data_IF_546297368930
#
_entry.id   IF_546297368930
#
_cell.length_a   1.000
_cell.length_b   1.000
_cell.length_c   1.000
_cell.angle_alpha   90.00
_cell.angle_beta   90.00
_cell.angle_gamma   90.00
#
_symmetry.space_group_name_H-M   'P 1'
#
loop_
_entity.id
_entity.type
_entity.pdbx_description
1 polymer ?
#
# COMPACT_ATOMS: atom_id res chain seq x y z
N UNK A 1 -9.31 13.27 -15.43
CA UNK A 1 -8.47 14.09 -14.69
C UNK A 1 -7.75 13.37 -13.05
N UNK A 2 -8.64 12.96 -12.60
CA UNK A 2 -8.05 12.48 -11.52
C UNK A 2 -7.25 10.88 -11.48
N UNK A 3 -7.62 10.00 -12.44
CA UNK A 3 -6.52 9.03 -12.68
C UNK A 3 -5.06 9.70 -12.99
N UNK A 4 -4.99 10.51 -13.77
CA UNK A 4 -3.38 11.09 -14.23
C UNK A 4 -3.00 11.03 -12.77
N UNK A 5 -4.16 12.26 -12.15
CA UNK A 5 -3.27 12.85 -11.00
C UNK A 5 -2.46 11.47 -9.88
N UNK A 6 -3.08 10.43 -9.59
CA UNK A 6 -2.79 9.46 -8.83
C UNK A 6 -2.07 8.83 -9.97
N UNK A 7 -1.84 7.91 -10.80
CA UNK A 7 -0.69 7.66 -11.56
C UNK A 7 0.30 8.43 -11.76
N UNK A 8 0.03 10.03 -11.11
CA UNK A 8 2.19 10.41 -11.09
C UNK A 8 2.16 10.44 -9.47
N UNK A 9 1.08 10.35 -8.77
CA UNK A 9 1.86 10.17 -7.28
C UNK A 9 2.75 8.78 -7.19
N UNK A 10 1.65 7.91 -8.01
CA UNK A 10 2.62 6.21 -7.79
C UNK A 10 4.01 6.32 -8.41
N UNK A 11 3.94 6.92 -9.29
CA UNK A 11 5.13 6.71 -9.89
C UNK A 11 6.47 7.46 -9.19
N UNK A 12 6.01 8.94 -8.19
CA UNK A 12 6.83 9.63 -7.30
C UNK A 12 6.47 9.66 -5.80
N UNK A 13 6.11 8.13 -5.75
CA UNK A 13 6.14 7.93 -4.14
C UNK A 13 7.06 8.36 -3.36
N UNK A 14 8.37 8.14 -3.75
CA UNK A 14 9.78 8.68 -2.69
C UNK A 14 9.49 10.36 -2.53
N UNK A 15 9.50 10.67 -3.50
CA UNK A 15 9.09 12.47 -3.46
C UNK A 15 8.37 13.02 -2.42
N UNK A 16 7.01 12.02 -2.93
CA UNK A 16 5.83 12.59 -2.24
C UNK A 16 6.43 12.02 -0.54
N UNK A 17 6.74 11.06 0.22
CA UNK A 17 6.92 10.49 1.00
C UNK A 17 8.26 11.37 2.27
N UNK A 18 9.26 11.60 0.99
CA UNK A 18 10.04 12.44 1.20
C UNK A 18 9.91 14.25 1.42
N UNK A 19 8.97 14.46 0.53
CA UNK A 19 8.10 15.89 0.79
C UNK A 19 7.51 16.26 1.98
N UNK A 20 6.36 15.18 2.29
CA UNK A 20 5.75 14.87 3.78
C UNK A 20 6.67 15.01 4.74
N UNK A 21 7.34 13.94 4.89
CA UNK A 21 8.64 13.57 5.89
C UNK A 21 9.42 15.46 6.34
N UNK A 22 9.70 15.94 5.17
CA UNK A 22 10.31 17.69 5.57
C UNK A 22 9.68 18.32 5.63
N UNK A 23 8.46 18.43 5.40
CA UNK A 23 7.68 19.54 5.60
C UNK A 23 7.38 19.36 6.98
N UNK A 24 6.67 18.00 7.51
CA UNK A 24 6.22 17.51 8.47
C UNK A 24 7.01 18.21 9.71
N UNK A 25 8.55 17.66 9.83
CA UNK A 25 10.02 18.14 10.43
C UNK A 25 9.70 20.27 10.02
N UNK A 26 9.87 20.37 9.63
CA UNK A 26 9.96 21.73 9.03
C UNK A 26 8.81 22.71 10.25
N UNK A 27 8.25 22.32 9.83
CA UNK A 27 6.71 22.40 11.08
C UNK A 27 6.20 22.28 12.03
N UNK A 28 7.19 21.11 12.53
CA UNK A 28 7.33 20.76 13.92
C UNK A 28 8.54 22.12 14.49
N UNK A 29 9.30 22.05 14.24
CA UNK A 29 10.41 22.88 14.66
C UNK A 29 9.69 23.78 14.55
N UNK A 30 9.06 24.56 13.17
CA UNK A 30 8.70 25.99 13.82
C UNK A 30 7.36 26.24 14.47
N UNK A 31 7.01 24.63 15.03
CA UNK A 31 5.77 25.13 16.31
C UNK A 31 6.68 25.34 17.55
N UNK A 32 7.76 24.22 17.55
CA UNK A 32 8.57 24.63 18.75
C UNK A 32 9.41 26.07 19.44
N UNK A 33 9.85 26.69 18.19
CA UNK A 33 10.18 28.09 18.49
C UNK A 33 8.68 29.25 18.43
N UNK A 34 7.65 28.69 17.84
CA UNK A 34 6.75 30.42 17.98
C UNK A 34 6.26 30.54 19.24
N UNK A 35 6.68 29.76 20.15
CA UNK A 35 6.01 29.58 21.74
C UNK A 35 4.84 29.24 22.40
N UNK A 36 4.04 28.84 23.34
CA UNK A 36 3.26 28.54 24.13
C UNK A 36 2.01 29.39 23.75
N UNK A 37 2.20 30.56 23.30
CA UNK A 37 0.81 31.56 23.75
C UNK A 37 -0.54 31.31 22.46
N UNK A 38 0.13 30.71 21.43
CA UNK A 38 -0.31 30.16 20.10
C UNK A 38 -1.09 28.97 19.67
N UNK A 39 -0.24 28.30 20.83
CA UNK A 39 -0.23 26.73 20.71
C UNK A 39 -1.31 25.55 19.96
N UNK A 40 -2.47 26.28 20.66
CA UNK A 40 -3.28 25.18 20.47
C UNK A 40 -4.04 25.23 19.34
N UNK A 41 -3.98 26.51 18.54
CA UNK A 41 -4.58 26.64 17.21
C UNK A 41 -3.77 26.80 16.47
N UNK A 42 -2.63 26.63 16.56
CA UNK A 42 -1.12 26.49 15.85
C UNK A 42 -0.66 25.11 15.25
N UNK A 43 -0.82 24.75 16.55
CA UNK A 43 -0.49 23.06 16.39
C UNK A 43 -2.11 21.95 15.90
N UNK A 44 -3.23 22.49 15.92
CA UNK A 44 -3.85 22.07 14.97
C UNK A 44 -4.19 22.13 13.36
N UNK A 45 -3.31 23.65 13.05
CA UNK A 45 -2.88 23.98 12.17
C UNK A 45 -2.07 23.26 11.42
N UNK A 46 -0.91 22.74 11.76
CA UNK A 46 0.45 22.68 11.63
C UNK A 46 0.07 20.88 11.50
N UNK A 47 -0.40 20.26 12.72
CA UNK A 47 -0.67 19.02 11.96
C UNK A 47 -1.88 18.25 11.54
N UNK A 48 -3.11 18.64 11.99
CA UNK A 48 -4.11 18.50 11.17
C UNK A 48 -4.54 19.17 9.66
N UNK A 49 -3.76 20.06 9.29
CA UNK A 49 -4.63 20.71 8.15
C UNK A 49 -3.94 20.22 6.90
N UNK A 50 -1.91 19.55 7.51
CA UNK A 50 -1.89 18.82 5.93
C UNK A 50 -1.91 17.52 5.91
N UNK A 51 -2.15 16.80 7.61
CA UNK A 51 -2.58 15.30 7.33
C UNK A 51 -3.94 14.92 6.92
N UNK A 52 -5.41 15.44 7.26
CA UNK A 52 -6.49 15.48 6.34
C UNK A 52 -6.69 15.22 4.70
N UNK A 53 -5.92 16.16 4.36
CA UNK A 53 -6.23 15.81 2.54
C UNK A 53 -5.19 14.84 2.31
N UNK A 54 -4.19 14.25 2.87
CA UNK A 54 -3.62 12.99 2.71
C UNK A 54 -4.50 11.85 3.43
N UNK A 55 -5.20 11.76 4.27
CA UNK A 55 -5.93 10.82 4.47
C UNK A 55 -7.36 10.53 3.99
N UNK A 56 -8.07 11.58 3.89
CA UNK A 56 -9.44 11.95 2.52
C UNK A 56 -8.69 11.55 1.25
N UNK A 57 -7.50 11.92 0.73
CA UNK A 57 -6.79 11.48 -1.14
C UNK A 57 -6.72 9.88 -0.94
N UNK A 58 -5.98 9.31 0.73
CA UNK A 58 -6.05 7.94 0.39
C UNK A 58 -6.93 7.02 0.29
N UNK A 59 -8.45 7.62 1.48
CA UNK A 59 -10.07 7.16 1.05
C UNK A 59 -10.02 7.27 -0.48
N UNK A 60 -10.15 8.39 -1.11
CA UNK A 60 -10.61 8.37 -2.13
C UNK A 60 -9.77 7.68 -3.06
N UNK A 61 -8.78 7.49 -2.91
CA UNK A 61 -7.74 6.94 -3.78
C UNK A 61 -8.41 5.06 -4.01
N UNK A 62 -8.69 5.40 -2.55
CA UNK A 62 -8.76 3.37 -2.11
C UNK A 62 -9.77 2.78 -2.91
N UNK A 63 -10.98 4.23 -3.03
CA UNK A 63 -12.10 3.73 -3.21
C UNK A 63 -12.16 3.55 -4.93
N UNK A 64 -11.68 4.58 -5.26
CA UNK A 64 -11.88 5.25 -7.13
C UNK A 64 -10.88 4.81 -7.61
N UNK A 65 -9.66 4.58 -7.63
CA UNK A 65 -8.26 4.50 -8.31
C UNK A 65 -8.13 3.03 -8.37
N UNK A 66 -9.10 2.59 -9.61
CA UNK A 66 -9.18 1.40 -10.11
C UNK A 66 -8.41 1.29 -11.73
N UNK A 67 -7.13 1.22 -11.54
CA UNK A 67 -6.55 1.37 -13.34
C UNK A 67 -7.37 0.24 -14.20
N UNK A 68 -7.32 0.20 -15.17
CA UNK A 68 -7.52 -0.67 -16.08
C UNK A 68 -6.71 -1.24 -16.95
N UNK A 69 -5.47 -1.48 -16.56
CA UNK A 69 -4.50 -1.68 -16.68
C UNK A 69 -3.45 -2.56 -16.15
N UNK A 70 -2.44 -3.34 -16.56
CA UNK A 70 -1.28 -4.07 -15.21
C UNK A 70 -0.12 -3.54 -16.34
N UNK A 71 1.11 -3.59 -15.08
CA UNK A 71 2.20 -3.16 -15.48
C UNK A 71 3.09 -3.94 -15.79
N UNK A 72 3.75 -4.36 -17.85
CA UNK A 72 4.63 -4.85 -17.77
C UNK A 72 6.08 -4.71 -17.21
N UNK A 73 6.64 -6.14 -16.83
CA UNK A 73 7.97 -6.03 -16.60
C UNK A 73 8.98 -6.42 -17.51
N UNK A 74 9.32 -6.07 -18.09
CA UNK A 74 10.24 -6.87 -19.03
C UNK A 74 11.23 -7.48 -18.57
N UNK A 75 12.02 -6.97 -17.58
CA UNK A 75 13.32 -7.23 -16.47
C UNK A 75 12.60 -8.82 -15.65
N UNK A 76 11.47 -8.94 -15.54
CA UNK A 76 11.50 -9.76 -14.38
C UNK A 76 9.85 -10.17 -15.30
N UNK A 77 9.78 -11.33 -16.18
CA UNK A 77 8.71 -11.81 -16.88
C UNK A 77 7.26 -11.92 -16.21
N UNK A 78 6.55 -10.61 -16.16
CA UNK A 78 5.61 -10.49 -14.88
C UNK A 78 4.51 -9.15 -15.57
N UNK A 79 3.54 -9.72 -15.19
CA UNK A 79 2.86 -8.52 -15.06
C UNK A 79 1.90 -7.71 -13.84
N UNK A 80 2.89 -6.93 -13.50
CA UNK A 80 2.14 -6.14 -11.92
C UNK A 80 1.20 -5.23 -11.98
N UNK A 81 0.42 -5.50 -11.24
CA UNK A 81 -0.37 -4.44 -10.07
C UNK A 81 0.36 -3.53 -10.17
N UNK A 82 -0.33 -1.73 -10.86
CA UNK A 82 0.46 -0.56 -10.28
C UNK A 82 0.74 -0.22 -8.48
N UNK A 83 1.21 0.30 -8.47
CA UNK A 83 1.73 1.18 -7.14
C UNK A 83 0.32 1.64 -6.86
N UNK A 84 -0.14 1.05 -5.04
CA UNK A 84 -1.46 1.79 -4.80
C UNK A 84 -0.86 3.16 -4.23
N UNK A 85 -2.07 4.34 -4.74
CA UNK A 85 -1.76 5.82 -4.40
C UNK A 85 -2.23 5.82 -3.27
N UNK A 86 -3.09 5.01 -2.73
CA UNK A 86 -3.96 5.03 -0.84
C UNK A 86 -3.22 4.80 -0.24
N UNK A 87 -2.10 3.89 -0.47
CA UNK A 87 -0.70 3.54 0.73
C UNK A 87 0.20 4.72 0.93
N UNK A 88 0.31 5.73 -0.69
CA UNK A 88 1.20 6.44 -0.65
C UNK A 88 0.81 7.38 0.17
N UNK A 89 -0.22 8.00 0.20
CA UNK A 89 -1.14 9.00 0.70
C UNK A 89 -1.12 8.72 1.96
N UNK A 90 -1.60 7.44 2.28
CA UNK A 90 -1.96 7.06 3.96
C UNK A 90 -0.55 7.33 4.49
N UNK A 91 0.69 7.33 4.06
CA UNK A 91 1.50 6.76 4.56
C UNK A 91 2.06 8.43 4.70
N UNK A 92 2.08 9.56 3.72
CA UNK A 92 2.07 10.74 3.73
C UNK A 92 1.36 11.38 4.94
N UNK A 93 -0.06 11.29 4.97
CA UNK A 93 -0.86 11.55 6.07
C UNK A 93 -0.49 11.12 7.48
N UNK A 94 0.33 9.53 7.57
CA UNK A 94 0.30 9.51 8.94
C UNK A 94 1.94 10.19 9.56
N UNK A 95 2.69 10.71 8.52
CA UNK A 95 4.05 10.95 8.84
C UNK A 95 3.64 12.68 9.38
N UNK A 96 3.06 13.27 9.18
CA UNK A 96 2.45 14.21 9.81
C UNK A 96 2.27 14.10 11.51
N UNK A 97 1.33 13.04 11.27
CA UNK A 97 0.80 12.39 13.03
C UNK A 97 2.17 11.54 13.32
N UNK A 98 2.88 11.07 12.94
CA UNK A 98 3.82 10.67 13.95
C UNK A 98 4.86 11.59 14.33
N UNK A 99 5.11 12.73 13.27
CA UNK A 99 6.29 13.60 13.69
C UNK A 99 5.94 14.53 14.29
N UNK A 100 4.63 14.69 14.60
CA UNK A 100 3.76 15.38 15.73
C UNK A 100 4.19 14.71 17.22
N UNK A 101 3.44 13.67 17.09
CA UNK A 101 3.59 12.68 18.38
C UNK A 101 4.90 13.04 19.33
N UNK A 102 6.26 12.38 17.89
CA UNK A 102 7.25 12.19 18.70
C UNK A 102 8.07 13.47 18.75
N UNK A 103 7.45 14.84 18.26
CA UNK A 103 7.95 16.06 19.03
C UNK A 103 7.22 16.41 19.96
N UNK A 104 5.96 15.58 20.43
CA UNK A 104 5.38 15.96 22.07
C UNK A 104 5.90 15.33 22.83
N UNK A 105 6.66 13.87 22.10
CA UNK A 105 7.16 13.23 23.06
C UNK A 105 8.91 13.81 23.70
N UNK A 106 9.29 14.17 23.00
CA UNK A 106 10.47 14.87 23.18
C UNK A 106 10.40 15.79 24.34
N UNK A 107 9.72 16.64 23.95
CA UNK A 107 9.06 17.99 25.10
C UNK A 107 8.27 17.16 26.37
N UNK A 108 7.94 16.20 26.49
CA UNK A 108 7.57 15.55 27.25
C UNK A 108 8.72 15.63 28.37
N UNK A 109 9.63 15.14 27.59
CA UNK A 109 11.07 13.99 28.38
C UNK A 109 11.67 15.54 29.03
N UNK A 110 11.76 16.49 28.26
CA UNK A 110 12.61 17.81 29.06
C UNK A 110 11.79 17.79 29.94
N UNK A 111 10.69 17.69 30.33
CA UNK A 111 9.64 18.17 31.53
C UNK A 111 10.02 17.04 32.80
N UNK A 112 10.30 15.91 32.52
CA UNK A 112 11.35 15.19 33.45
C UNK A 112 10.12 13.72 33.44
N UNK A 113 9.41 13.00 33.44
CA UNK A 113 8.95 12.47 33.35
C UNK A 113 9.31 10.52 32.77
N UNK A 114 8.80 9.84 33.25
CA UNK A 114 9.22 8.65 33.06
C UNK A 114 10.01 8.23 31.49
N UNK A 115 11.22 7.58 31.89
CA UNK A 115 12.12 7.73 30.43
C UNK A 115 11.02 6.14 29.51
N UNK A 116 10.57 5.50 30.35
CA UNK A 116 10.53 4.23 29.45
C UNK A 116 9.28 4.43 28.82
N UNK A 117 8.14 5.22 29.08
CA UNK A 117 6.76 5.35 28.30
C UNK A 117 7.06 6.63 27.37
N UNK A 118 8.23 7.35 27.02
CA UNK A 118 8.65 7.81 25.98
C UNK A 118 9.21 6.85 24.94
N UNK A 119 9.74 6.08 25.58
CA UNK A 119 10.48 5.11 24.51
C UNK A 119 9.34 4.46 23.73
N UNK A 120 8.96 3.51 24.35
CA UNK A 120 7.54 3.04 23.80
C UNK A 120 6.70 3.49 23.29
N UNK A 121 6.53 4.94 23.06
CA UNK A 121 5.65 5.36 22.21
C UNK A 121 6.22 5.98 21.00
N UNK A 122 7.43 6.33 21.43
CA UNK A 122 8.63 6.57 19.95
C UNK A 122 8.29 5.29 19.38
N UNK A 123 8.54 4.18 19.65
CA UNK A 123 9.51 3.05 19.03
C UNK A 123 7.80 2.56 18.40
N UNK A 124 7.06 2.47 19.08
CA UNK A 124 5.33 1.78 18.55
C UNK A 124 4.86 3.03 16.87
N UNK A 125 5.23 4.26 17.46
CA UNK A 125 4.93 4.87 16.34
C UNK A 125 5.82 4.91 15.51
N UNK A 126 6.97 4.73 15.56
CA UNK A 126 8.14 4.72 14.59
C UNK A 126 7.99 3.26 13.81
N UNK A 127 7.71 2.19 14.47
CA UNK A 127 7.19 0.88 14.15
C UNK A 127 6.58 0.91 13.17
N UNK A 128 5.36 1.68 13.44
CA UNK A 128 3.95 1.68 12.49
C UNK A 128 4.27 2.36 11.53
N UNK A 129 5.17 3.66 11.15
CA UNK A 129 5.54 4.39 10.43
C UNK A 129 6.26 3.97 9.31
N UNK A 130 7.31 2.96 9.41
CA UNK A 130 8.16 2.09 8.83
C UNK A 130 7.20 0.94 8.39
N UNK A 131 6.30 0.55 9.18
CA UNK A 131 5.66 -0.58 8.03
C UNK A 131 4.67 0.24 7.17
N UNK A 132 4.18 1.40 7.18
CA UNK A 132 3.67 2.24 6.24
C UNK A 132 4.56 2.56 5.24
N UNK A 133 5.52 3.25 5.04
CA UNK A 133 6.27 3.34 4.23
C UNK A 133 6.68 2.73 3.51
N UNK A 134 7.14 0.96 4.02
CA UNK A 134 7.60 -0.02 3.54
C UNK A 134 6.00 -0.86 2.43
N UNK A 135 4.85 -0.70 3.15
CA UNK A 135 3.44 -0.75 2.25
C UNK A 135 3.80 0.10 1.04
N UNK A 136 3.94 1.46 1.43
CA UNK A 136 3.77 2.61 0.26
C UNK A 136 4.55 2.08 -1.05
N UNK A 137 6.28 1.73 -0.28
CA UNK A 137 7.12 1.90 -1.46
C UNK A 137 7.51 0.60 -1.94
N UNK A 138 6.92 -0.81 -1.20
CA UNK A 138 7.00 -1.79 -1.72
C UNK A 138 6.26 -2.09 -2.91
N UNK A 139 6.68 -3.40 -3.36
CA UNK A 139 6.36 -4.28 -4.20
C UNK A 139 5.41 -4.85 -4.06
N UNK A 140 3.60 -4.33 -3.80
CA UNK A 140 2.62 -5.23 -3.23
C UNK A 140 1.54 -5.46 -4.33
N UNK A 141 0.53 -6.72 -3.74
CA UNK A 141 -0.59 -6.89 -4.35
C UNK A 141 -0.23 -8.46 -5.45
N UNK A 142 -0.83 -8.28 -6.66
CA UNK A 142 -1.33 -9.34 -7.59
C UNK A 142 -0.11 -9.61 -8.89
N UNK A 143 0.78 -10.54 -8.92
CA UNK A 143 1.54 -10.31 -10.16
C UNK A 143 1.25 -11.82 -10.28
N UNK A 144 0.98 -11.41 -11.95
CA UNK A 144 0.78 -12.92 -12.79
C UNK A 144 2.43 -12.80 -13.46
N UNK A 145 3.05 -14.17 -13.29
CA UNK A 145 4.14 -14.87 -13.75
C UNK A 145 4.07 -15.81 -15.17
N UNK A 146 4.80 -16.02 -15.63
CA UNK A 146 4.71 -17.72 -16.56
C UNK A 146 4.39 -18.80 -15.99
N UNK A 147 4.65 -19.06 -14.53
CA UNK A 147 4.74 -19.80 -13.56
C UNK A 147 3.58 -19.66 -12.85
N UNK A 148 3.03 -18.95 -12.93
CA UNK A 148 1.66 -18.65 -11.80
C UNK A 148 0.91 -17.36 -11.54
N UNK A 149 0.19 -17.15 -10.68
CA UNK A 149 -0.03 -15.98 -10.08
C UNK A 149 0.33 -16.13 -8.48
N UNK A 150 1.21 -14.86 -8.08
CA UNK A 150 1.73 -14.34 -6.90
C UNK A 150 0.93 -12.91 -6.59
N UNK A 151 0.58 -13.65 -4.76
CA UNK A 151 0.64 -12.55 -4.17
C UNK A 151 1.18 -12.01 -2.81
N UNK A 152 1.69 -10.87 -3.38
CA UNK A 152 2.74 -10.40 -1.91
C UNK A 152 1.67 -9.32 -1.44
N UNK A 153 1.96 -9.60 0.16
CA UNK A 153 1.55 -8.88 1.18
C UNK A 153 2.67 -8.37 2.14
N UNK A 154 2.29 -7.35 2.94
CA UNK A 154 3.45 -6.90 3.60
C UNK A 154 4.16 -7.97 4.59
N UNK A 155 3.56 -8.85 5.06
CA UNK A 155 3.87 -9.93 6.40
C UNK A 155 3.58 -11.52 5.41
N UNK A 156 3.21 -11.71 4.31
CA UNK A 156 3.61 -12.71 3.34
C UNK A 156 3.22 -13.01 2.02
N UNK A 157 3.43 -14.08 1.78
CA UNK A 157 3.22 -14.62 0.08
C UNK A 157 2.30 -15.32 -0.37
N UNK A 158 1.57 -15.67 -1.10
CA UNK A 158 1.04 -16.48 -1.88
C UNK A 158 1.38 -16.51 -2.90
N UNK A 159 1.87 -18.11 -3.38
CA UNK A 159 1.93 -18.45 -5.06
C UNK A 159 0.97 -19.67 -5.51
N UNK A 160 0.24 -19.46 -6.41
CA UNK A 160 -0.80 -20.40 -6.53
C UNK A 160 -0.43 -20.59 -8.63
N UNK A 161 0.16 -22.07 -8.85
CA UNK A 161 0.85 -22.07 -9.84
C UNK A 161 -0.41 -22.41 -10.54
N UNK A 162 -0.39 -21.94 -12.18
CA UNK A 162 -1.06 -21.96 -12.88
C UNK A 162 -2.02 -23.62 -13.19
N UNK A 163 -1.14 -24.43 -12.66
CA UNK A 163 -2.06 -25.66 -12.85
C UNK A 163 -3.08 -26.46 -11.18
N UNK A 164 -3.12 -25.33 -10.21
CA UNK A 164 -4.04 -25.12 -8.98
C UNK A 164 -4.95 -24.59 -9.14
N UNK A 165 -5.16 -24.06 -10.77
CA UNK A 165 -6.71 -23.31 -11.24
C UNK A 165 -7.22 -24.58 -11.75
N UNK A 166 -8.81 -24.36 -11.65
CA UNK A 166 -9.64 -24.99 -12.06
C UNK A 166 -10.52 -24.81 -13.75
N UNK A 167 -10.74 -25.26 -14.46
CA UNK A 167 -11.17 -25.41 -15.94
C UNK A 167 -12.31 -24.05 -16.06
N UNK A 168 -11.92 -23.40 -17.10
CA UNK A 168 -12.69 -21.71 -17.32
C UNK A 168 -14.12 -21.56 -17.16
N UNK A 169 -14.55 -21.12 -16.42
CA UNK A 169 -14.00 -19.68 -16.03
C UNK A 169 -12.84 -20.03 -14.76
N UNK A 170 -11.55 -19.88 -14.62
CA UNK A 170 -10.84 -19.93 -13.31
C UNK A 170 -10.87 -18.94 -12.28
N UNK A 171 -11.33 -17.50 -12.39
CA UNK A 171 -11.21 -16.32 -11.84
C UNK A 171 -12.47 -15.48 -11.70
N UNK A 172 -13.39 -15.21 -11.21
CA UNK A 172 -14.32 -14.03 -11.00
C UNK A 172 -14.02 -12.99 -10.02
N UNK A 173 -14.64 -11.70 -10.46
CA UNK A 173 -14.97 -10.49 -9.24
C UNK A 173 -15.72 -11.11 -8.37
N UNK A 174 -15.01 -10.98 -7.00
CA UNK A 174 -15.83 -10.91 -6.40
C UNK A 174 -16.66 -9.56 -5.43
N UNK A 175 -15.81 -8.82 -5.47
CA UNK A 175 -15.90 -7.61 -4.91
C UNK A 175 -14.38 -6.32 -5.71
N UNK A 176 -15.16 -5.33 -5.74
CA UNK A 176 -14.73 -4.05 -5.83
C UNK A 176 -12.97 -3.93 -5.72
N UNK A 177 -12.94 -5.11 -4.72
CA UNK A 177 -10.94 -4.67 -4.70
C UNK A 177 -10.96 -6.10 -3.90
N UNK A 178 -11.38 -7.24 -4.46
CA UNK A 178 -11.13 -9.05 -4.66
C UNK A 178 -11.51 -9.25 -5.98
N UNK A 179 -10.45 -10.48 -6.46
CA UNK A 179 -10.69 -11.37 -7.06
C UNK A 179 -11.11 -12.87 -6.73
N UNK A 180 -12.05 -13.49 -6.63
CA UNK A 180 -12.13 -15.37 -6.45
C UNK A 180 -11.49 -15.95 -7.23
N UNK A 181 -10.59 -17.12 -7.10
CA UNK A 181 -10.23 -18.08 -7.78
C UNK A 181 -11.07 -19.30 -7.65
N UNK A 182 -11.19 -20.20 -8.81
CA UNK A 182 -11.59 -21.73 -8.03
C UNK A 182 -10.71 -22.40 -8.53
N UNK A 183 -10.17 -23.10 -7.49
CA UNK A 183 -8.78 -23.84 -7.37
C UNK A 183 -9.44 -25.38 -7.12
N UNK A 184 -8.89 -26.02 -8.10
CA UNK A 184 -8.91 -27.97 -8.53
C UNK A 184 -7.79 -27.96 -8.08
N UNK A 185 -6.84 -27.76 -7.64
CA UNK A 185 -5.87 -28.20 -6.88
C UNK A 185 -5.04 -27.30 -6.06
N UNK A 186 -5.86 -27.07 -4.80
CA UNK A 186 -5.46 -25.76 -3.52
C UNK A 186 -4.54 -26.22 -2.49
N UNK A 187 -4.11 -27.81 -2.83
CA UNK A 187 -2.41 -28.16 -2.11
C UNK A 187 -1.55 -27.61 -2.89
N UNK A 188 -1.40 -27.49 -4.55
CA UNK A 188 -0.30 -26.97 -5.02
C UNK A 188 0.20 -25.15 -4.64
N UNK A 189 -0.95 -24.90 -3.57
CA UNK A 189 -1.31 -23.59 -3.50
C UNK A 189 -0.08 -23.46 -2.05
N UNK A 190 1.39 -22.34 -2.57
CA UNK A 190 2.02 -22.30 -1.56
C UNK A 190 2.05 -20.77 -1.14
N UNK A 191 2.05 -20.98 0.62
CA UNK A 191 1.92 -19.64 1.48
C UNK A 191 3.13 -19.65 1.99
N UNK A 192 3.72 -18.75 2.46
CA UNK A 192 4.87 -17.99 2.80
C UNK A 192 4.33 -17.04 3.97
N UNK A 193 4.76 -16.88 5.30
CA UNK A 193 4.76 -16.29 5.78
C UNK A 193 3.27 -15.56 6.86
N UNK A 194 2.77 -14.48 7.01
CA UNK A 194 1.67 -14.18 7.87
C UNK A 194 1.14 -13.58 6.84
N UNK A 195 -0.02 -14.52 5.92
CA UNK A 195 -1.30 -13.65 4.93
C UNK A 195 -2.02 -14.13 5.88
N UNK A 196 -3.08 -13.03 6.07
CA UNK A 196 -4.79 -13.47 6.40
C UNK A 196 -5.54 -13.70 5.18
N UNK A 197 -6.99 -14.28 5.44
CA UNK A 197 -7.78 -14.49 4.68
C UNK A 197 -7.44 -15.98 3.51
N UNK A 198 -8.34 -16.02 3.08
CA UNK A 198 -8.50 -17.51 1.79
C UNK A 198 -7.55 -17.47 0.67
N UNK A 199 -7.16 -18.74 0.58
CA UNK A 199 -5.92 -18.85 -0.46
C UNK A 199 -7.30 -18.76 -1.92
N UNK A 200 -8.05 -18.56 -2.11
CA UNK A 200 -8.90 -18.58 -3.12
C UNK A 200 -8.99 -17.01 -3.20
N UNK A 201 -9.11 -16.42 -2.36
CA UNK A 201 -9.34 -14.93 -2.71
C UNK A 201 -8.03 -14.14 -3.21
N UNK A 202 -7.74 -13.52 -4.12
CA UNK A 202 -6.81 -12.27 -4.33
C UNK A 202 -7.14 -10.50 -3.61
N UNK A 203 -6.01 -9.67 -3.79
CA UNK A 203 -6.65 -8.52 -3.26
C UNK A 203 -5.76 -7.97 -4.99
N UNK A 204 -7.53 -7.48 -5.74
CA UNK A 204 -7.70 -6.32 -6.62
C UNK A 204 -7.50 -4.80 -6.35
N UNK A 205 -6.08 -4.61 -4.77
CA UNK A 205 -5.77 -3.52 -4.49
C UNK A 205 -5.26 -2.79 -5.95
N UNK A 206 -5.58 -1.43 -5.99
CA UNK A 206 -4.93 -0.50 -7.28
C UNK A 206 -4.94 -1.09 -8.51
N UNK A 207 -5.72 -2.18 -8.92
CA UNK A 207 -6.75 -2.86 -10.24
C UNK A 207 -7.83 -2.97 -10.17
N UNK A 208 -8.57 -2.59 -11.50
CA UNK A 208 -9.55 -3.59 -11.81
C UNK A 208 -9.73 -4.45 -11.74
N UNK A 209 -10.74 -5.16 -10.38
CA UNK A 209 -11.20 -6.85 -10.21
C UNK A 209 -11.38 -7.26 -11.53
N UNK A 210 -12.18 -6.89 -12.80
CA UNK A 210 -12.98 -7.45 -13.37
C UNK A 210 -11.98 -7.67 -14.54
N UNK A 211 -11.01 -6.52 -14.96
CA UNK A 211 -9.59 -6.70 -15.76
C UNK A 211 -8.95 -7.88 -15.46
N UNK A 212 -8.93 -7.76 -14.07
CA UNK A 212 -7.82 -9.08 -13.20
C UNK A 212 -7.96 -10.25 -13.60
N UNK A 213 -9.14 -10.66 -13.17
CA UNK A 213 -10.19 -11.81 -13.52
C UNK A 213 -9.85 -12.24 -14.68
N UNK A 214 -10.40 -11.44 -15.86
CA UNK A 214 -10.89 -11.70 -17.20
C UNK A 214 -9.06 -11.88 -17.93
N UNK A 215 -8.17 -11.07 -17.34
CA UNK A 215 -6.43 -11.34 -17.80
C UNK A 215 -5.66 -12.65 -17.20
N UNK A 216 -6.76 -13.34 -15.98
CA UNK A 216 -5.73 -14.61 -15.25
C UNK A 216 -7.22 -15.12 -15.81
N UNK A 217 -8.16 -15.35 -16.49
CA UNK A 217 -9.07 -16.36 -17.14
C UNK A 217 -8.21 -16.63 -18.53
N UNK A 218 -7.79 -15.39 -19.18
CA UNK A 218 -7.03 -15.58 -20.53
C UNK A 218 -5.74 -16.33 -20.93
N UNK A 219 -5.27 -16.00 -19.19
CA UNK A 219 -3.78 -16.81 -19.35
C UNK A 219 -4.08 -18.54 -18.75
N UNK A 220 -5.46 -18.93 -17.92
CA UNK A 220 -5.25 -19.80 -17.58
C UNK A 220 -6.14 -20.70 -19.06
N UNK A 221 -6.82 -20.21 -19.86
CA UNK A 221 -7.14 -21.12 -21.05
C UNK A 221 -6.09 -21.47 -22.21
N UNK A 222 -5.21 -20.35 -22.11
CA UNK A 222 -4.21 -20.40 -23.49
C UNK A 222 -2.49 -20.82 -22.69
N UNK A 223 -2.30 -21.97 -22.62
CA UNK A 223 -1.08 -22.34 -21.83
C UNK A 223 -0.04 -21.85 -22.74
N UNK A 224 -0.07 -21.91 -23.92
CA UNK A 224 1.25 -21.32 -24.77
C UNK A 224 1.08 -19.50 -24.82
N UNK A 225 0.30 -18.82 -24.16
CA UNK A 225 0.12 -17.55 -24.50
C UNK A 225 0.90 -16.82 -22.76
N UNK A 226 1.56 -18.21 -21.55
CA UNK A 226 1.69 -17.94 -20.20
C UNK A 226 3.25 -17.43 -20.75
N UNK A 227 3.87 -17.91 -21.65
CA UNK A 227 5.73 -17.51 -21.69
C UNK A 227 5.42 -16.33 -22.13
N UNK A 228 4.66 -15.33 -22.50
CA UNK A 228 4.49 -14.03 -23.23
C UNK A 228 4.25 -12.93 -22.27
N UNK A 229 3.73 -13.75 -21.02
CA UNK A 229 3.91 -12.61 -19.49
C UNK A 229 4.97 -11.79 -19.24
N UNK A 230 4.33 -10.36 -19.56
CA UNK A 230 5.49 -9.28 -19.37
C UNK A 230 6.94 -9.47 -20.77
N UNK A 231 6.69 -9.86 -21.77
CA UNK A 231 7.26 -9.25 -22.62
C UNK A 231 7.06 -8.45 -23.65
#
# INVERSE_FOLDING_TARGET
>A
MMINFFGWEARRRVAVLVAALLTAVALQVLRQTAGNGHALRFSLLVAALPAVPFILGAAVAGQRYRPAWLVARPEVPALDVPANPSAVLGAAGYTFVAVHIVGGMIRYLEAGPELWFTVAVIALVGGQQAALWRAALGRFGVRLTPAGITDRQPYGDLFIPWDALDTAPAAFPRKAHQVALRLARPDLVRKRGFRGGDRALLPAAGVDAQLLASTINGYADRTDARIAIGS
#
